data_IF_966653715081
#
_entry.id   IF_966653715081
#
_cell.length_a   1.000
_cell.length_b   1.000
_cell.length_c   1.000
_cell.angle_alpha   90.00
_cell.angle_beta   90.00
_cell.angle_gamma   90.00
#
_symmetry.space_group_name_H-M   'P 1'
#
loop_
_entity.id
_entity.type
_entity.pdbx_description
1 polymer ?
#
# COMPACT_ATOMS: atom_id res chain seq x y z
N UNK A 1 14.13 -8.33 3.08
CA UNK A 1 12.58 -8.51 2.32
C UNK A 1 12.44 -6.94 2.86
N UNK A 2 11.64 -6.44 2.30
CA UNK A 2 11.44 -5.24 2.98
C UNK A 2 9.47 -5.06 3.75
N UNK A 3 9.24 -4.52 4.23
CA UNK A 3 7.59 -4.27 4.88
C UNK A 3 7.28 -2.81 4.93
N UNK A 4 6.24 -2.46 3.92
CA UNK A 4 5.55 -1.58 3.78
C UNK A 4 4.38 -1.41 4.31
N UNK A 5 3.92 -0.46 5.26
CA UNK A 5 3.05 0.02 6.11
C UNK A 5 2.18 0.63 6.06
N UNK A 6 1.09 0.72 5.43
CA UNK A 6 0.05 1.76 5.15
C UNK A 6 -1.40 1.94 6.14
N UNK A 7 -1.23 2.99 6.85
CA UNK A 7 -2.13 2.68 7.69
C UNK A 7 -2.94 3.52 7.86
N UNK A 8 -4.66 3.57 7.64
CA UNK A 8 -5.50 3.84 7.35
C UNK A 8 -5.62 4.66 5.55
N UNK A 9 -4.67 3.91 4.75
CA UNK A 9 -4.98 4.79 3.66
C UNK A 9 -6.32 5.66 3.26
N UNK A 10 -6.12 6.98 2.50
CA UNK A 10 -6.99 8.15 2.50
C UNK A 10 -7.38 7.68 0.67
N UNK A 11 -6.27 7.73 0.00
CA UNK A 11 -6.54 8.12 -1.45
C UNK A 11 -6.06 6.63 -2.41
N UNK A 12 -7.14 6.43 -3.14
CA UNK A 12 -6.64 4.94 -3.84
C UNK A 12 -5.19 5.07 -4.73
N UNK A 13 -5.51 6.01 -5.39
CA UNK A 13 -4.25 6.31 -6.62
C UNK A 13 -2.66 6.14 -5.37
N UNK A 14 -2.45 6.81 -4.52
CA UNK A 14 -1.35 6.47 -4.12
C UNK A 14 -1.22 5.50 -3.51
N UNK A 15 -2.24 4.63 -2.95
CA UNK A 15 -2.05 3.24 -2.44
C UNK A 15 -2.00 2.25 -3.77
N UNK A 16 -2.37 2.11 -5.12
CA UNK A 16 -1.95 1.70 -6.26
C UNK A 16 -0.48 1.89 -6.61
N UNK A 17 -0.29 3.34 -6.89
CA UNK A 17 1.01 4.22 -6.97
C UNK A 17 2.00 3.18 -6.06
N UNK A 18 2.01 3.17 -5.00
CA UNK A 18 2.56 2.12 -3.38
C UNK A 18 3.00 0.54 -3.86
N UNK A 19 1.28 -0.01 -4.28
CA UNK A 19 1.77 -1.29 -4.74
C UNK A 19 2.57 -1.83 -5.89
N UNK A 20 2.50 -0.99 -6.87
CA UNK A 20 3.47 -1.02 -7.89
C UNK A 20 4.89 -1.09 -7.29
N UNK A 21 5.35 -0.24 -6.85
CA UNK A 21 6.48 -0.04 -6.33
C UNK A 21 6.69 -1.39 -5.82
N UNK A 22 6.00 -1.50 -4.52
CA UNK A 22 6.10 -3.10 -3.70
C UNK A 22 6.53 -4.42 -4.48
N UNK A 23 5.72 -4.14 -5.82
CA UNK A 23 6.07 -5.59 -6.52
C UNK A 23 7.07 -5.47 -7.25
N UNK A 24 7.51 -4.12 -8.07
CA UNK A 24 8.92 -4.23 -8.81
C UNK A 24 10.30 -3.67 -7.17
N UNK A 25 9.99 -3.80 -6.73
CA UNK A 25 11.21 -3.56 -5.42
C UNK A 25 11.59 -4.95 -4.19
N UNK A 26 10.92 -6.16 -4.92
CA UNK A 26 10.70 -6.91 -4.26
C UNK A 26 10.34 -7.08 -2.49
N UNK A 27 9.02 -6.28 -2.39
CA UNK A 27 8.26 -5.38 -0.78
C UNK A 27 7.27 -6.01 -0.70
N UNK A 28 6.75 -6.12 0.45
CA UNK A 28 5.56 -6.57 1.10
C UNK A 28 4.96 -5.48 1.37
N UNK A 29 3.36 -5.05 1.00
CA UNK A 29 2.54 -3.99 0.97
C UNK A 29 1.64 -4.48 2.07
N UNK A 30 1.46 -4.18 3.43
CA UNK A 30 0.41 -4.08 4.20
C UNK A 30 -0.30 -3.40 4.33
N UNK A 31 -1.96 -3.62 4.36
CA UNK A 31 -2.76 -2.34 4.38
C UNK A 31 -3.56 -2.24 5.72
N UNK A 32 -3.63 -1.03 6.80
CA UNK A 32 -4.53 -1.20 8.14
C UNK A 32 -5.91 -0.68 7.55
N UNK A 33 -6.85 -1.81 7.64
CA UNK A 33 -8.05 -0.37 7.75
C UNK A 33 -8.22 0.21 8.98
N UNK A 34 -9.26 0.98 9.10
CA UNK A 34 -10.13 0.91 7.68
C UNK A 34 -9.59 1.98 6.46
N UNK A 35 -9.95 1.45 5.02
CA UNK A 35 -9.64 1.90 4.00
C UNK A 35 -10.69 3.21 3.53
N UNK A 36 -10.08 4.62 2.92
CA UNK A 36 -11.56 5.41 2.82
C UNK A 36 -11.84 5.59 1.50
N UNK A 37 -11.33 3.93 0.79
CA UNK A 37 -12.14 3.50 -0.69
C UNK A 37 -12.68 2.51 -0.71
N UNK A 38 -13.37 2.34 -1.69
CA UNK A 38 -13.70 0.68 -2.25
C UNK A 38 -12.87 -0.54 -2.82
#
# INVERSE_FOLDING_TARGET
MFNIVLVTPNIPQNTGAIGRICVNSDATLHLIKPLSFD
#
